data_IF_042138738727
#
_entry.id   IF_042138738727
#
_cell.length_a   1.000
_cell.length_b   1.000
_cell.length_c   1.000
_cell.angle_alpha   90.00
_cell.angle_beta   90.00
_cell.angle_gamma   90.00
#
_symmetry.space_group_name_H-M   'P 1'
#
loop_
_entity.id
_entity.type
_entity.pdbx_description
1 polymer ?
#
# COMPACT_ATOMS: atom_id res chain seq x y z
N UNK A 1 2.63 9.60 -6.36
CA UNK A 1 2.86 8.65 -8.07
C UNK A 1 2.30 7.37 -7.25
N UNK A 2 2.99 6.86 -5.89
CA UNK A 2 2.85 5.64 -5.40
C UNK A 2 1.55 5.48 -4.89
N UNK A 3 0.55 6.82 -4.61
CA UNK A 3 -0.73 6.69 -4.17
C UNK A 3 -1.86 6.92 -5.38
N UNK A 4 -1.37 6.92 -6.34
CA UNK A 4 -2.36 6.94 -7.52
C UNK A 4 -2.40 5.35 -7.92
N UNK A 5 -0.99 4.78 -8.15
CA UNK A 5 -1.04 3.55 -8.61
C UNK A 5 -1.80 2.32 -6.79
N UNK A 6 -1.71 2.76 -5.77
CA UNK A 6 -2.28 1.86 -4.93
C UNK A 6 -3.49 1.92 -4.78
N UNK A 7 -4.28 3.08 -5.18
CA UNK A 7 -5.37 3.43 -4.88
C UNK A 7 -6.30 3.01 -6.27
N UNK A 8 -5.23 2.87 -7.15
CA UNK A 8 -6.19 2.13 -8.63
C UNK A 8 -6.03 1.11 -8.31
N UNK A 9 -5.38 0.19 -7.97
CA UNK A 9 -5.18 -1.45 -7.44
C UNK A 9 -6.34 -1.43 -6.31
N UNK A 10 -6.74 -0.43 -5.28
CA UNK A 10 -7.74 -0.94 -4.44
C UNK A 10 -9.30 -1.04 -5.24
N UNK A 11 -8.88 0.47 -5.97
CA UNK A 11 -10.15 0.53 -6.96
C UNK A 11 -10.53 -0.77 -7.92
N UNK A 12 -9.50 -1.22 -8.53
CA UNK A 12 -9.90 -2.37 -9.70
C UNK A 12 -10.22 -3.68 -8.99
N UNK A 13 -10.32 -3.84 -7.79
CA UNK A 13 -10.68 -5.08 -7.14
C UNK A 13 -12.39 -4.72 -6.21
N UNK A 14 -12.74 -3.22 -6.43
CA UNK A 14 -14.27 -3.30 -5.51
C UNK A 14 -15.05 -3.68 -6.81
N UNK A 15 -16.37 -4.40 -6.29
CA UNK A 15 -17.27 -5.18 -6.41
C UNK A 15 -18.49 -4.58 -6.36
N UNK A 16 -19.30 -4.97 -6.55
CA UNK A 16 -20.90 -4.21 -7.03
C UNK A 16 -21.24 -4.46 -5.64
N UNK A 17 -21.91 -3.65 -4.59
CA UNK A 17 -22.63 -3.61 -3.33
C UNK A 17 -21.39 -3.45 -2.28
N UNK A 18 -19.86 -3.61 -2.78
CA UNK A 18 -18.89 -3.42 -1.53
C UNK A 18 -18.49 -2.23 -1.61
N UNK A 19 -17.96 -1.43 -0.44
CA UNK A 19 -17.16 -0.04 -0.54
C UNK A 19 -15.69 -0.55 -1.57
N UNK A 20 -14.97 -1.79 -0.68
CA UNK A 20 -13.61 -2.16 -1.49
C UNK A 20 -13.59 -3.41 -1.35
N UNK A 21 -13.41 -4.30 -2.31
CA UNK A 21 -12.58 -5.60 -2.40
C UNK A 21 -11.38 -5.91 -1.51
N UNK A 22 -10.64 -4.90 -1.29
CA UNK A 22 -9.41 -4.97 -0.60
C UNK A 22 -9.42 -3.31 0.37
N UNK A 23 -8.87 -3.29 1.11
CA UNK A 23 -9.09 -1.82 1.87
C UNK A 23 -7.41 -1.60 2.36
N UNK A 24 -6.97 -1.91 1.76
CA UNK A 24 -4.95 -1.99 1.98
C UNK A 24 -4.25 -2.22 0.51
N UNK A 25 -3.29 -1.67 -0.22
CA UNK A 25 -2.22 -2.06 -0.95
C UNK A 25 -1.43 -1.56 -1.42
N UNK A 26 -0.02 -2.04 -1.30
CA UNK A 26 1.40 -1.79 -1.05
C UNK A 26 1.91 -1.89 -2.71
N UNK A 27 2.85 -0.91 -2.83
CA UNK A 27 3.32 -1.08 -4.45
C UNK A 27 4.76 -0.66 -3.41
N UNK A 28 5.87 -1.73 -3.79
CA UNK A 28 7.11 -1.45 -3.64
C UNK A 28 7.61 -0.22 -4.59
N UNK A 29 8.45 0.47 -4.08
CA UNK A 29 9.40 1.50 -5.20
C UNK A 29 9.70 1.64 -6.15
N UNK A 30 10.40 0.51 -5.97
CA UNK A 30 11.34 -0.67 -7.59
C UNK A 30 9.98 -0.61 -8.80
N UNK A 31 8.80 -0.32 -8.40
CA UNK A 31 7.15 -0.70 -9.67
C UNK A 31 7.57 0.74 -10.09
N UNK A 32 7.77 1.86 -9.85
CA UNK A 32 7.86 3.00 -10.29
C UNK A 32 8.53 3.41 -10.90
N UNK A 33 9.46 3.68 -12.61
CA UNK A 33 10.61 3.83 -13.19
C UNK A 33 10.24 5.08 -13.46
N UNK A 34 9.51 5.93 -13.71
CA UNK A 34 9.12 7.22 -14.32
C UNK A 34 8.02 7.77 -13.54
N UNK A 35 8.20 9.37 -13.52
CA UNK A 35 7.23 10.29 -13.29
C UNK A 35 5.85 10.56 -14.34
N UNK A 36 4.86 10.41 -14.16
CA UNK A 36 3.89 10.80 -15.21
C UNK A 36 3.77 12.16 -15.23
N UNK A 37 3.94 13.16 -16.88
CA UNK A 37 3.87 14.23 -16.81
C UNK A 37 2.30 14.89 -16.71
N UNK A 38 2.08 16.40 -15.69
CA UNK A 38 0.62 16.82 -16.20
C UNK A 38 0.14 16.83 -17.43
N UNK A 39 -0.92 16.33 -17.84
CA UNK A 39 -1.89 16.79 -19.22
C UNK A 39 -2.30 15.10 -19.19
N UNK A 40 -2.24 15.62 -21.04
CA UNK A 40 -3.19 14.13 -21.87
C UNK A 40 -2.32 12.70 -21.45
N UNK A 41 -2.35 11.85 -20.38
CA UNK A 41 -2.08 10.49 -19.79
C UNK A 41 -2.36 9.43 -21.54
N UNK A 42 -1.51 9.12 -21.50
CA UNK A 42 -1.19 8.13 -23.59
C UNK A 42 -1.08 6.58 -22.69
N UNK A 43 -1.26 5.48 -23.41
CA UNK A 43 -0.38 4.13 -23.01
C UNK A 43 0.80 4.21 -23.20
N UNK A 44 1.55 5.01 -23.69
CA UNK A 44 2.71 4.70 -23.78
C UNK A 44 3.35 5.28 -22.52
N UNK A 45 2.98 6.27 -21.61
CA UNK A 45 3.28 7.17 -20.55
C UNK A 45 3.16 6.08 -19.62
N UNK A 46 2.04 5.34 -19.29
CA UNK A 46 1.93 4.31 -18.17
C UNK A 46 3.30 2.86 -18.98
N UNK A 47 3.33 2.68 -19.79
CA UNK A 47 4.06 1.45 -20.17
C UNK A 47 5.97 2.06 -20.09
N UNK A 48 5.78 3.19 -20.14
CA UNK A 48 7.02 4.00 -19.55
C UNK A 48 7.30 4.08 -17.65
N UNK A 49 5.92 4.27 -17.20
CA UNK A 49 6.17 4.66 -15.78
C UNK A 49 5.93 3.14 -15.24
N UNK A 50 5.49 2.13 -15.30
CA UNK A 50 5.57 1.18 -15.02
C UNK A 50 5.71 0.00 -16.09
N UNK A 51 6.45 -0.71 -16.44
CA UNK A 51 6.64 -1.10 -17.46
C UNK A 51 6.99 -3.13 -17.36
N UNK A 52 6.60 -3.55 -16.22
CA UNK A 52 6.27 -4.72 -15.68
C UNK A 52 4.85 -5.23 -15.55
N UNK A 53 4.49 -5.70 -16.54
CA UNK A 53 3.15 -6.64 -16.19
C UNK A 53 3.19 -7.23 -15.48
N UNK A 54 3.60 -7.23 -13.98
CA UNK A 54 3.04 -7.86 -12.96
C UNK A 54 1.71 -8.21 -12.44
N UNK A 55 1.71 -9.01 -12.04
CA UNK A 55 0.06 -9.35 -11.29
C UNK A 55 -0.45 -8.82 -10.37
N UNK A 56 -1.64 -8.36 -10.12
CA UNK A 56 -1.84 -8.09 -8.45
C UNK A 56 -2.33 -9.19 -7.71
N UNK A 57 -2.03 -9.45 -6.57
CA UNK A 57 -1.94 -10.58 -5.59
C UNK A 57 -3.12 -10.29 -4.87
N UNK A 58 -3.88 -10.50 -4.19
CA UNK A 58 -4.85 -10.38 -3.01
C UNK A 58 -4.89 -11.56 -1.75
N UNK A 59 -4.31 -11.63 -0.76
CA UNK A 59 -4.00 -12.08 0.41
C UNK A 59 -4.50 -11.60 1.44
N UNK A 60 -4.43 -12.86 3.00
CA UNK A 60 -5.23 -12.13 3.72
C UNK A 60 -4.09 -12.12 4.54
N UNK A 61 -3.57 -10.98 5.11
CA UNK A 61 -1.96 -11.01 6.33
C UNK A 61 -2.66 -10.44 8.00
N UNK A 62 -2.13 -11.04 9.01
CA UNK A 62 -2.04 -10.61 9.97
C UNK A 62 -1.50 -9.00 10.25
N UNK A 63 -2.61 -8.44 11.77
CA UNK A 63 -1.61 -6.82 11.69
C UNK A 63 -0.43 -6.76 11.73
N UNK A 64 0.18 -7.63 12.52
CA UNK A 64 1.29 -7.56 13.01
C UNK A 64 2.35 -7.69 11.71
N UNK A 65 2.14 -8.66 10.92
CA UNK A 65 2.75 -8.56 9.96
C UNK A 65 2.79 -7.55 8.92
N UNK A 66 2.02 -6.69 8.93
CA UNK A 66 1.34 -5.39 8.47
C UNK A 66 2.65 -4.34 8.71
N UNK A 67 2.34 -4.99 10.68
CA UNK A 67 3.50 -3.24 11.08
C UNK A 67 4.86 -3.63 10.75
N UNK A 68 5.15 -5.31 10.66
CA UNK A 68 6.88 -5.64 10.39
C UNK A 68 6.66 -5.17 8.84
N UNK A 69 5.84 -5.52 7.96
CA UNK A 69 6.36 -4.49 6.70
C UNK A 69 6.92 -2.83 6.83
N UNK A 70 5.79 -2.35 7.55
CA UNK A 70 6.02 -1.03 7.30
C UNK A 70 7.01 -0.44 8.74
N UNK A 71 7.79 -1.36 8.97
CA UNK A 71 9.07 -1.65 9.84
C UNK A 71 10.23 -1.33 9.19
N UNK A 72 10.16 -2.74 8.15
CA UNK A 72 10.86 -2.85 7.10
C UNK A 72 10.75 -1.85 6.33
N UNK A 73 10.14 -1.14 5.86
CA UNK A 73 9.75 -0.10 4.50
C UNK A 73 10.81 0.93 5.69
N UNK A 74 11.09 1.05 6.67
CA UNK A 74 11.69 2.59 7.06
C UNK A 74 13.25 1.77 7.78
N UNK A 75 13.48 0.50 7.30
CA UNK A 75 14.42 0.00 8.62
C UNK A 75 15.85 0.88 8.31
N UNK A 76 16.38 0.78 6.92
CA UNK A 76 18.03 1.07 6.46
C UNK A 76 17.67 2.82 5.90
N UNK A 77 16.47 3.03 6.70
CA UNK A 77 16.04 4.87 6.19
C UNK A 77 16.81 5.33 4.87
N UNK A 78 16.82 4.33 3.46
CA UNK A 78 16.90 4.54 2.33
C UNK A 78 15.30 5.13 1.42
N UNK A 79 15.16 5.41 0.38
CA UNK A 79 14.44 5.53 -0.10
C UNK A 79 14.10 4.12 -1.05
N UNK A 80 14.53 3.54 -0.80
CA UNK A 80 14.78 2.04 -1.91
C UNK A 80 13.91 1.32 -1.13
N UNK A 81 13.51 1.03 -0.04
CA UNK A 81 12.62 0.28 0.81
C UNK A 81 11.03 1.21 1.01
N UNK A 82 11.06 2.28 1.02
CA UNK A 82 9.96 2.95 1.37
C UNK A 82 8.61 2.21 0.15
N UNK A 83 7.58 1.43 0.86
CA UNK A 83 6.64 1.18 0.44
C UNK A 83 5.17 2.47 0.42
N UNK A 84 5.15 2.30 -1.05
CA UNK A 84 3.75 3.09 -1.19
C UNK A 84 2.70 2.20 -0.90
N UNK A 85 1.40 3.34 -0.23
CA UNK A 85 0.76 2.82 0.86
C UNK A 85 -0.59 2.81 -0.12
N UNK A 86 -2.07 2.51 0.31
CA UNK A 86 -3.47 2.84 0.20
C UNK A 86 -3.90 2.29 1.13
N UNK A 87 -4.62 3.03 1.64
CA UNK A 87 -5.71 2.58 2.83
C UNK A 87 -4.69 2.34 4.42
N UNK A 88 -3.52 2.84 4.50
CA UNK A 88 -3.15 2.98 5.74
C UNK A 88 -2.56 4.39 6.10
N UNK A 89 -2.40 4.60 7.41
CA UNK A 89 -1.94 5.76 7.85
C UNK A 89 -0.71 5.31 9.19
N UNK A 90 0.62 5.52 8.68
CA UNK A 90 1.26 5.27 9.87
C UNK A 90 2.17 6.81 9.93
N UNK A 91 2.79 6.59 11.23
CA UNK A 91 3.65 7.73 12.12
C UNK A 91 4.83 7.08 12.43
N UNK A 92 6.25 7.61 12.22
CA UNK A 92 7.38 7.09 12.26
C UNK A 92 7.73 7.81 13.13
N UNK A 93 8.66 7.40 14.02
CA UNK A 93 9.64 7.65 14.84
C UNK A 93 11.21 7.42 13.93
N UNK A 94 11.69 8.05 13.60
CA UNK A 94 13.00 7.94 12.80
C UNK A 94 13.96 8.21 14.20
N UNK A 95 14.36 8.16 15.22
CA UNK A 95 15.28 8.53 16.01
C UNK A 95 15.25 7.24 16.51
N UNK A 96 14.39 6.32 16.61
CA UNK A 96 14.22 5.13 17.32
C UNK A 96 14.74 4.02 16.83
N UNK A 97 15.24 2.76 17.13
CA UNK A 97 16.32 2.06 16.48
C UNK A 97 15.12 1.20 15.11
N UNK A 98 16.28 0.39 14.54
CA UNK A 98 15.32 -0.22 13.71
C UNK A 98 14.32 -1.36 13.71
N UNK A 99 13.37 -1.31 13.46
CA UNK A 99 11.88 -2.55 13.77
C UNK A 99 11.00 -1.57 14.65
N UNK A 100 11.54 -0.30 15.81
CA UNK A 100 10.92 -0.06 16.62
C UNK A 100 10.69 1.32 15.95
N UNK A 101 10.40 1.95 14.61
CA UNK A 101 9.91 3.17 14.32
C UNK A 101 8.60 3.52 14.20
N UNK A 102 7.85 2.51 14.22
CA UNK A 102 6.08 2.83 13.92
C UNK A 102 5.60 3.12 15.05
N UNK A 103 4.79 4.58 15.53
CA UNK A 103 4.42 4.75 16.47
C UNK A 103 2.85 4.65 16.47
N UNK A 104 2.53 4.67 15.48
CA UNK A 104 0.90 4.32 15.00
C UNK A 104 0.67 4.04 13.83
N UNK A 105 -0.61 2.90 14.11
CA UNK A 105 -0.48 2.13 12.52
C UNK A 105 -2.12 1.98 12.71
N UNK A 106 -2.87 2.92 11.22
CA UNK A 106 -3.95 2.57 11.13
C UNK A 106 -4.30 2.22 10.00
N UNK A 107 -5.29 1.18 9.70
CA UNK A 107 -5.68 0.73 8.05
C UNK A 107 -7.71 1.09 8.24
N UNK A 108 -8.02 1.67 6.93
CA UNK A 108 -9.47 1.20 6.51
C UNK A 108 -9.97 0.29 6.76
N UNK A 109 -10.84 -0.03 7.73
CA UNK A 109 -12.16 -1.02 7.54
C UNK A 109 -12.09 -1.63 7.00
N UNK A 110 -11.94 -3.00 6.30
CA UNK A 110 -12.58 -3.47 5.20
C UNK A 110 -14.12 -3.96 5.35
N UNK A 111 -14.63 -4.59 6.68
CA UNK A 111 -16.19 -4.76 6.61
C UNK A 111 -16.81 -3.90 7.05
N UNK A 112 -16.98 -2.38 6.51
CA UNK A 112 -18.35 -1.67 6.97
C UNK A 112 -18.67 -0.59 5.99
N UNK A 113 -20.22 -0.07 6.55
CA UNK A 113 -20.56 0.72 5.48
C UNK A 113 -20.12 1.92 4.76
N UNK A 114 -19.15 2.51 5.95
CA UNK A 114 -18.38 3.92 5.36
C UNK A 114 -17.10 3.80 5.92
N UNK A 115 -15.82 3.75 4.95
CA UNK A 115 -14.79 4.00 5.39
C UNK A 115 -14.10 4.66 6.21
N UNK A 116 -13.65 4.00 7.28
CA UNK A 116 -12.54 4.68 8.49
C UNK A 116 -11.65 3.80 8.90
N UNK A 117 -11.01 4.88 9.03
CA UNK A 117 -9.11 4.66 9.25
C UNK A 117 -9.46 4.14 11.33
N UNK A 118 -9.10 2.91 11.38
CA UNK A 118 -9.22 2.38 12.89
C UNK A 118 -7.59 1.62 12.78
N UNK A 119 -6.97 1.63 14.21
CA UNK A 119 -5.97 1.21 14.65
C UNK A 119 -5.62 -0.57 14.00
N UNK A 120 -4.83 -0.88 13.88
CA UNK A 120 -4.41 -2.14 13.51
C UNK A 120 -4.10 -3.05 14.35
N UNK A 121 -4.99 -3.77 14.60
CA UNK A 121 -5.60 -5.16 15.57
C UNK A 121 -4.10 -6.02 15.35
N UNK A 122 -2.99 -6.16 15.64
CA UNK A 122 -1.91 -7.38 15.67
C UNK A 122 -2.92 -8.78 15.50
N UNK A 123 -3.66 -9.85 15.76
CA UNK A 123 -4.31 -10.66 15.94
C UNK A 123 -5.15 -10.19 14.78
N UNK A 124 -5.19 -9.65 14.49
CA UNK A 124 -6.80 -9.29 12.99
C UNK A 124 -6.26 -10.12 11.87
N UNK A 125 -7.06 -10.42 10.76
CA UNK A 125 -6.33 -10.87 9.46
C UNK A 125 -6.71 -9.77 8.59
N UNK A 126 -6.31 -8.73 7.66
CA UNK A 126 -7.12 -7.67 6.30
C UNK A 126 -6.91 -8.39 5.13
N UNK A 127 -7.10 -7.81 4.43
CA UNK A 127 -6.80 -8.39 2.98
C UNK A 127 -6.49 -7.48 2.28
N UNK A 128 -5.11 -7.58 1.99
CA UNK A 128 -4.02 -7.32 1.15
C UNK A 128 -3.43 -7.04 -0.24
N UNK A 129 -3.67 -6.12 -0.69
CA UNK A 129 -3.18 -6.12 -2.57
C UNK A 129 -1.64 -5.83 -2.66
N UNK A 130 -1.46 -6.95 -3.14
CA UNK A 130 0.41 -6.94 -3.45
C UNK A 130 0.87 -6.98 -4.46
N UNK A 131 1.31 -5.95 -5.24
CA UNK A 131 2.39 -6.29 -6.97
C UNK A 131 3.72 -7.26 -6.82
N UNK A 132 3.16 -8.32 -7.17
CA UNK A 132 4.75 -9.17 -6.83
C UNK A 132 4.58 -9.81 -8.54
N UNK A 133 5.92 -9.41 -9.00
CA UNK A 133 6.59 -10.63 -9.89
C UNK A 133 8.20 -10.30 -10.03
#
# INVERSE_FOLDING_TARGET
MGDLITDSMAYAVTKEGEWTGASIAFQVPGGVRASLESGNVIYADLITTTPFERKLISFEIPGFAIRQAMEYSVSELDFLHVLQVSGIKTTYNLSRDSYDRVIELKALCQLCDIPKYEDVDDAKFIVLLLRIS
#
